data_IF_218675338364
#
_entry.id   IF_218675338364
#
_cell.length_a   1.000
_cell.length_b   1.000
_cell.length_c   1.000
_cell.angle_alpha   90.00
_cell.angle_beta   90.00
_cell.angle_gamma   90.00
#
_symmetry.space_group_name_H-M   'P 1'
#
loop_
_entity.id
_entity.type
_entity.pdbx_description
1 polymer ?
#
# COMPACT_ATOMS: atom_id res chain seq x y z
N UNK A 1 10.47 16.63 -2.66
CA UNK A 1 10.57 15.13 -3.28
C UNK A 1 10.59 15.16 -4.91
N UNK A 2 10.98 14.78 -5.68
CA UNK A 2 10.47 14.52 -7.15
C UNK A 2 9.22 13.99 -6.76
N UNK A 3 8.80 14.23 -7.48
CA UNK A 3 6.96 13.59 -8.11
C UNK A 3 7.25 12.45 -8.93
N UNK A 4 6.74 10.85 -8.30
CA UNK A 4 7.05 9.61 -9.09
C UNK A 4 5.80 9.90 -9.90
N UNK A 5 5.46 10.22 -10.91
CA UNK A 5 4.67 10.30 -11.81
C UNK A 5 4.50 9.14 -12.49
N UNK A 6 4.72 7.72 -11.92
CA UNK A 6 4.55 6.55 -13.14
C UNK A 6 3.23 6.41 -13.14
N UNK A 7 2.58 6.39 -14.63
CA UNK A 7 1.65 6.15 -14.62
C UNK A 7 1.83 4.35 -15.15
N UNK A 8 2.77 3.73 -14.58
CA UNK A 8 2.80 2.36 -14.77
C UNK A 8 3.10 1.80 -13.37
N UNK A 9 2.33 0.99 -13.00
CA UNK A 9 3.02 -0.10 -11.71
C UNK A 9 3.49 -1.55 -12.20
N UNK A 10 4.07 -2.19 -11.76
CA UNK A 10 4.72 -3.35 -11.63
C UNK A 10 3.85 -4.10 -10.48
N UNK A 11 3.18 -5.19 -10.72
CA UNK A 11 3.06 -5.81 -9.63
C UNK A 11 3.84 -7.16 -9.20
N UNK A 12 4.35 -7.32 -8.17
CA UNK A 12 4.64 -8.58 -7.79
C UNK A 12 4.32 -9.30 -6.62
N UNK A 13 4.79 -10.47 -6.30
CA UNK A 13 4.24 -11.42 -5.07
C UNK A 13 5.00 -10.82 -3.81
N UNK A 14 4.73 -10.70 -2.45
CA UNK A 14 6.21 -10.54 -1.38
C UNK A 14 6.40 -11.78 -1.24
N UNK A 15 6.49 -12.53 -1.75
CA UNK A 15 7.40 -14.34 -1.88
C UNK A 15 8.57 -14.04 -2.02
N UNK A 16 9.38 -15.46 -1.85
CA UNK A 16 10.73 -15.89 -2.15
C UNK A 16 10.97 -15.73 -3.42
N UNK A 17 10.37 -16.21 -4.11
CA UNK A 17 10.51 -15.58 -5.87
C UNK A 17 10.23 -14.38 -6.63
N UNK A 18 9.81 -13.52 -5.67
CA UNK A 18 9.41 -12.26 -5.82
C UNK A 18 8.33 -12.24 -7.62
N UNK A 19 7.53 -13.05 -7.64
CA UNK A 19 7.03 -13.20 -8.92
C UNK A 19 6.27 -12.50 -9.58
N UNK A 20 6.89 -11.52 -10.57
CA UNK A 20 6.14 -10.46 -11.23
C UNK A 20 5.00 -10.83 -11.75
N UNK A 21 4.08 -10.35 -11.48
CA UNK A 21 2.41 -10.62 -11.64
C UNK A 21 1.69 -9.76 -13.14
N UNK A 22 2.11 -8.63 -13.30
CA UNK A 22 1.44 -8.10 -14.28
C UNK A 22 1.70 -6.27 -14.10
N UNK A 23 0.75 -5.77 -14.39
CA UNK A 23 1.40 -4.61 -14.22
C UNK A 23 -0.32 -3.73 -14.55
N UNK A 24 -0.43 -2.53 -14.04
CA UNK A 24 -1.25 -1.56 -13.74
C UNK A 24 -1.50 -0.57 -14.17
N UNK A 25 -2.10 -0.21 -15.26
CA UNK A 25 -1.50 1.45 -16.04
C UNK A 25 -2.57 2.30 -15.96
N UNK A 26 -2.22 3.55 -15.34
CA UNK A 26 -3.56 4.42 -14.88
C UNK A 26 -2.90 6.13 -16.15
N UNK A 27 -4.29 6.46 -16.64
CA UNK A 27 -4.53 7.33 -17.72
C UNK A 27 -5.51 8.18 -17.62
N UNK A 28 -5.56 9.10 -16.81
CA UNK A 28 -6.66 10.42 -16.90
C UNK A 28 -7.93 9.35 -15.88
N UNK A 29 -8.93 9.00 -16.25
CA UNK A 29 -9.88 8.52 -15.39
C UNK A 29 -10.16 6.27 -15.81
N UNK A 30 -9.20 6.14 -16.56
CA UNK A 30 -9.07 4.44 -17.26
C UNK A 30 -7.78 4.11 -16.02
N UNK A 31 -8.30 2.85 -16.00
CA UNK A 31 -7.17 1.98 -15.52
C UNK A 31 -7.43 0.60 -16.01
N UNK A 32 -5.99 0.25 -16.52
CA UNK A 32 -5.88 -1.26 -17.23
C UNK A 32 -4.95 -2.03 -15.98
N UNK A 33 -5.39 -3.45 -16.39
CA UNK A 33 -4.42 -4.39 -15.89
C UNK A 33 -4.54 -5.13 -17.05
N UNK A 34 -2.96 -5.85 -16.94
CA UNK A 34 -2.37 -7.11 -17.78
C UNK A 34 -2.12 -8.39 -16.39
N UNK A 35 -1.98 -9.13 -16.75
CA UNK A 35 -1.24 -10.92 -16.11
C UNK A 35 0.33 -10.38 -17.01
N UNK A 36 1.23 -10.84 -16.32
CA UNK A 36 2.29 -11.19 -16.86
C UNK A 36 2.30 -12.67 -17.73
N UNK A 37 2.91 -12.74 -18.54
CA UNK A 37 3.10 -14.44 -19.56
C UNK A 37 3.34 -15.34 -18.54
N UNK A 38 4.43 -15.29 -17.92
CA UNK A 38 5.48 -16.41 -16.93
C UNK A 38 4.38 -16.35 -15.96
N UNK A 39 3.39 -14.85 -15.38
CA UNK A 39 2.34 -15.81 -14.13
C UNK A 39 1.35 -16.54 -14.80
N UNK A 40 0.70 -15.90 -15.86
CA UNK A 40 -0.40 -16.92 -16.74
C UNK A 40 0.07 -18.53 -16.66
N UNK A 41 1.94 -18.85 -17.10
CA UNK A 41 1.97 -19.84 -17.74
C UNK A 41 2.57 -20.76 -16.28
N UNK A 42 2.57 -20.27 -15.53
CA UNK A 42 2.53 -20.91 -13.83
C UNK A 42 1.64 -21.50 -13.04
N UNK A 43 1.49 -22.08 -13.30
CA UNK A 43 0.32 -23.30 -12.80
C UNK A 43 0.59 -23.87 -11.36
N UNK A 44 1.35 -22.79 -10.72
CA UNK A 44 1.18 -23.06 -9.04
C UNK A 44 1.51 -21.45 -8.71
N UNK A 45 1.11 -20.75 -9.50
CA UNK A 45 1.25 -19.74 -8.63
C UNK A 45 -0.64 -19.23 -8.96
N UNK A 46 -1.03 -18.70 -7.61
CA UNK A 46 -2.59 -18.36 -7.36
C UNK A 46 -2.58 -17.29 -8.33
N UNK A 47 -4.21 -17.55 -8.40
CA UNK A 47 -4.77 -15.88 -9.29
C UNK A 47 -4.62 -14.78 -7.94
N UNK A 48 -4.95 -13.83 -8.67
CA UNK A 48 -5.17 -13.22 -7.51
C UNK A 48 -6.77 -12.79 -6.73
N UNK A 49 -7.38 -13.22 -7.98
CA UNK A 49 -8.90 -13.54 -7.02
C UNK A 49 -9.48 -14.32 -8.36
N UNK A 50 -9.38 -15.86 -7.84
CA UNK A 50 -10.19 -16.66 -8.84
C UNK A 50 -11.66 -16.50 -9.36
N UNK A 51 -11.73 -15.67 -8.67
CA UNK A 51 -13.49 -15.11 -9.10
C UNK A 51 -13.60 -14.01 -9.81
N UNK A 52 -12.98 -12.83 -9.76
CA UNK A 52 -13.37 -11.65 -10.21
C UNK A 52 -12.21 -11.45 -11.50
N UNK A 53 -10.96 -11.60 -11.27
CA UNK A 53 -10.02 -11.37 -12.42
C UNK A 53 -8.86 -12.98 -12.75
N UNK A 54 -9.71 -13.30 -13.19
CA UNK A 54 -9.32 -14.66 -14.02
C UNK A 54 -7.93 -14.54 -14.72
N UNK A 55 -7.00 -15.47 -14.32
CA UNK A 55 -5.89 -15.68 -14.58
C UNK A 55 -5.00 -16.00 -16.28
N UNK A 56 -5.62 -15.17 -16.92
CA UNK A 56 -6.17 -15.57 -18.76
C UNK A 56 -4.78 -14.09 -19.48
N UNK A 57 -4.91 -14.76 -20.81
CA UNK A 57 -3.51 -13.57 -21.48
C UNK A 57 -4.86 -12.73 -21.77
N UNK A 58 -5.58 -11.35 -21.03
CA UNK A 58 -6.34 -10.44 -21.46
C UNK A 58 -5.93 -9.46 -20.73
N UNK A 59 -6.52 -7.96 -21.54
CA UNK A 59 -6.39 -6.83 -20.92
C UNK A 59 -7.64 -6.26 -20.28
N UNK A 60 -7.49 -6.05 -18.90
CA UNK A 60 -8.70 -5.65 -17.78
C UNK A 60 -8.67 -4.60 -18.30
N UNK A 61 -9.68 -3.73 -18.15
CA UNK A 61 -10.20 -2.44 -18.37
C UNK A 61 -11.27 -1.62 -17.37
N UNK A 62 -11.16 -0.49 -16.39
CA UNK A 62 -12.25 -0.16 -16.22
C UNK A 62 -12.08 0.99 -15.55
N UNK A 63 -13.12 1.97 -15.22
CA UNK A 63 -12.76 3.29 -14.78
C UNK A 63 -12.58 3.59 -13.55
N UNK A 64 -10.99 4.08 -13.11
CA UNK A 64 -10.62 3.94 -11.83
C UNK A 64 -10.29 2.15 -11.38
N UNK A 65 -9.83 2.21 -10.06
CA UNK A 65 -9.81 0.65 -9.43
C UNK A 65 -11.15 -0.08 -9.08
N UNK A 66 -12.41 -0.24 -9.97
CA UNK A 66 -13.51 -0.54 -9.75
C UNK A 66 -13.82 -1.70 -10.75
N UNK A 67 -15.08 -2.26 -10.40
CA UNK A 67 -15.12 -3.58 -11.00
C UNK A 67 -14.56 -4.58 -11.03
N UNK A 68 -13.99 -5.45 -12.45
CA UNK A 68 -13.27 -6.30 -12.06
C UNK A 68 -11.97 -5.81 -11.45
N UNK A 69 -11.49 -4.57 -11.52
CA UNK A 69 -10.34 -4.23 -11.21
C UNK A 69 -10.20 -3.51 -9.39
N UNK A 70 -11.19 -4.04 -9.00
CA UNK A 70 -11.70 -3.73 -7.32
C UNK A 70 -10.91 -4.24 -6.59
N UNK A 71 -10.36 -5.50 -6.94
CA UNK A 71 -9.55 -6.45 -6.22
C UNK A 71 -7.70 -5.53 -6.24
N UNK A 72 -7.72 -4.74 -6.74
CA UNK A 72 -6.81 -3.87 -6.04
C UNK A 72 -6.80 -2.69 -4.83
N UNK A 73 -8.26 -2.35 -4.59
CA UNK A 73 -8.60 -1.55 -3.59
C UNK A 73 -8.15 -2.21 -2.40
N UNK A 74 -8.41 -3.40 -1.95
CA UNK A 74 -7.78 -3.88 -0.86
C UNK A 74 -6.09 -3.99 -0.52
N UNK A 75 -5.93 -3.71 -1.24
CA UNK A 75 -4.06 -2.93 -1.24
C UNK A 75 -4.01 -2.25 -0.55
N UNK A 76 -5.17 -1.00 -1.03
CA UNK A 76 -5.44 0.52 -0.79
C UNK A 76 -5.58 0.72 0.66
N UNK A 77 -4.48 1.57 1.06
CA UNK A 77 -4.76 2.36 2.82
C UNK A 77 -5.92 2.22 2.97
N UNK A 78 -6.42 2.48 4.10
CA UNK A 78 -7.69 2.75 4.49
C UNK A 78 -8.45 4.25 4.85
N UNK A 79 -8.95 4.65 5.21
CA UNK A 79 -9.58 6.17 5.46
C UNK A 79 -8.39 6.39 6.26
N UNK A 80 -7.82 6.17 7.61
CA UNK A 80 -7.33 6.49 8.43
C UNK A 80 -5.44 6.33 8.00
N UNK A 81 -5.18 5.48 6.76
CA UNK A 81 -3.74 5.69 5.99
C UNK A 81 -4.15 6.60 5.17
N UNK A 82 -4.87 6.46 4.27
CA UNK A 82 -5.20 7.95 3.06
C UNK A 82 -4.85 9.46 4.16
N UNK A 83 -5.20 9.36 4.96
CA UNK A 83 -5.63 10.58 6.29
C UNK A 83 -3.80 10.90 6.19
N UNK A 84 -2.99 10.28 6.91
CA UNK A 84 -1.74 9.94 7.43
C UNK A 84 -0.83 10.47 5.92
N UNK A 85 -1.28 9.71 5.25
CA UNK A 85 -0.63 9.75 3.94
C UNK A 85 -0.85 11.06 3.20
N UNK A 86 -1.70 11.54 3.06
CA UNK A 86 -1.89 12.61 2.49
C UNK A 86 -1.49 14.28 3.56
N UNK A 87 -1.40 13.75 4.64
CA UNK A 87 -0.80 14.72 5.72
C UNK A 87 0.52 14.98 5.73
N UNK A 88 1.54 13.97 5.72
CA UNK A 88 2.57 13.79 5.62
C UNK A 88 3.04 14.26 4.31
N UNK A 89 2.50 14.74 3.15
CA UNK A 89 2.74 14.35 1.77
C UNK A 89 2.21 15.91 1.36
N UNK A 90 1.72 16.64 2.41
CA UNK A 90 1.05 17.97 2.42
C UNK A 90 0.04 18.17 0.79
N UNK A 91 -0.56 17.26 0.25
CA UNK A 91 -1.36 17.06 -0.74
C UNK A 91 -2.40 15.65 -0.54
N UNK A 92 -3.12 15.19 -1.58
CA UNK A 92 -4.11 14.38 -1.80
C UNK A 92 -3.20 13.71 -2.79
N UNK A 93 -3.08 12.25 -2.48
CA UNK A 93 -2.23 11.16 -3.08
C UNK A 93 -3.32 10.83 -4.25
N UNK A 94 -2.84 10.49 -5.15
CA UNK A 94 -4.04 9.33 -5.92
C UNK A 94 -3.47 7.96 -6.01
N UNK A 95 -4.56 6.97 -6.56
CA UNK A 95 -4.49 5.62 -6.06
C UNK A 95 -3.30 4.99 -6.51
N UNK A 96 -2.38 5.17 -7.42
CA UNK A 96 -1.20 4.75 -7.67
C UNK A 96 -0.15 5.33 -6.51
N UNK A 97 -0.52 6.63 -6.76
CA UNK A 97 0.88 6.89 -5.63
C UNK A 97 0.31 6.19 -4.15
N UNK A 98 -1.10 6.09 -3.78
CA UNK A 98 -0.86 5.43 -2.31
C UNK A 98 -0.81 3.59 -2.62
N UNK A 99 -1.18 3.48 -3.05
CA UNK A 99 -0.19 1.81 -3.73
C UNK A 99 0.96 1.52 -3.45
N UNK A 100 1.84 2.99 -3.73
CA UNK A 100 3.32 2.67 -3.52
C UNK A 100 3.76 3.01 -2.41
N UNK A 101 2.84 3.76 -1.48
CA UNK A 101 3.27 3.70 -0.18
C UNK A 101 3.38 2.30 1.07
N UNK A 102 4.10 2.41 1.69
CA UNK A 102 3.89 1.49 3.19
C UNK A 102 3.67 0.03 2.64
N UNK A 103 4.27 -0.43 1.78
CA UNK A 103 4.47 -1.71 0.77
C UNK A 103 4.35 -2.79 2.30
N UNK A 104 5.43 -2.94 3.48
CA UNK A 104 5.97 -3.63 4.46
C UNK A 104 4.35 -3.79 5.09
N UNK A 105 3.51 -3.27 5.23
CA UNK A 105 2.48 -2.75 6.45
C UNK A 105 1.47 -3.51 5.81
N UNK A 106 1.77 -3.54 4.49
CA UNK A 106 0.10 -4.17 3.68
C UNK A 106 -0.10 -5.34 4.29
N UNK A 107 -1.68 -5.39 3.88
CA UNK A 107 -1.96 -6.53 4.05
C UNK A 107 -2.18 -7.59 2.65
N UNK A 108 -1.74 -8.75 2.57
CA UNK A 108 -1.99 -9.20 1.41
C UNK A 108 -0.47 -9.58 1.32
N UNK A 109 -0.48 -9.94 0.02
CA UNK A 109 1.23 -10.55 -0.58
C UNK A 109 0.91 -9.53 -1.94
N UNK A 110 0.87 -8.42 -2.45
CA UNK A 110 0.92 -7.85 -3.97
C UNK A 110 1.60 -6.82 -2.85
N UNK A 111 2.97 -6.40 -3.90
CA UNK A 111 3.94 -5.42 -3.87
C UNK A 111 3.77 -4.26 -5.13
N UNK A 112 4.00 -3.35 -5.14
CA UNK A 112 3.66 -2.27 -6.24
C UNK A 112 5.37 -1.74 -6.50
N UNK A 113 5.22 -1.46 -7.36
CA UNK A 113 6.62 -0.45 -8.21
C UNK A 113 6.42 0.19 -9.20
N UNK A 114 7.05 1.04 -9.29
CA UNK A 114 7.17 2.20 -10.37
C UNK A 114 8.02 1.93 -11.85
N UNK A 115 8.89 0.71 -11.20
CA UNK A 115 9.74 0.85 -12.42
C UNK A 115 9.61 -0.93 -12.31
N UNK A 116 10.16 -1.57 -13.36
CA UNK A 116 10.17 -3.08 -13.69
C UNK A 116 10.74 -3.54 -13.23
N UNK A 117 11.28 -3.79 -11.09
CA UNK A 117 11.90 -4.41 -11.06
C UNK A 117 11.17 -4.47 -9.31
N UNK A 118 11.46 -6.02 -8.77
CA UNK A 118 11.11 -5.42 -6.99
C UNK A 118 11.55 -4.38 -6.23
N UNK A 119 10.64 -3.61 -5.68
CA UNK A 119 11.29 -2.54 -4.60
C UNK A 119 11.82 -2.98 -3.58
N UNK A 120 12.37 -1.86 -2.89
CA UNK A 120 12.64 -2.65 -1.84
C UNK A 120 11.70 -2.20 -0.51
N UNK A 121 11.12 -3.46 0.03
CA UNK A 121 10.18 -3.36 0.69
C UNK A 121 10.75 -3.66 2.61
N UNK A 122 12.37 -3.43 2.54
CA UNK A 122 12.75 -3.74 3.99
C UNK A 122 12.78 -2.24 4.60
N UNK A 123 11.67 -2.23 5.48
CA UNK A 123 11.75 -0.46 6.15
C UNK A 123 11.80 -1.02 7.58
N UNK A 124 11.71 -0.54 8.79
CA UNK A 124 12.19 -1.28 10.01
C UNK A 124 10.95 -0.63 10.50
N UNK A 125 10.02 -1.81 10.83
CA UNK A 125 9.04 -1.55 11.53
C UNK A 125 8.83 -0.80 13.10
N UNK A 126 7.84 0.04 13.58
CA UNK A 126 8.47 1.06 15.17
C UNK A 126 8.89 -0.21 16.37
N UNK A 127 9.62 -0.27 16.74
CA UNK A 127 10.43 -1.03 17.49
C UNK A 127 10.29 -0.48 18.92
N UNK A 128 10.43 -1.20 19.96
CA UNK A 128 10.38 -0.53 21.17
C UNK A 128 11.96 -0.24 21.55
N UNK A 129 12.64 0.76 22.38
CA UNK A 129 11.43 1.44 23.94
C UNK A 129 10.68 2.94 22.46
N UNK A 130 9.48 2.64 22.62
CA UNK A 130 8.88 4.01 21.51
C UNK A 130 7.65 4.90 22.92
N UNK A 131 7.79 5.88 22.91
CA UNK A 131 6.77 6.99 23.56
C UNK A 131 5.56 6.61 23.65
N UNK A 132 4.52 5.90 24.67
CA UNK A 132 2.93 5.99 24.32
C UNK A 132 2.60 7.77 23.99
N UNK A 133 3.05 8.46 25.16
CA UNK A 133 2.30 9.39 24.93
C UNK A 133 2.69 10.86 23.77
N UNK A 134 3.64 10.12 23.39
CA UNK A 134 4.53 10.47 21.94
C UNK A 134 3.74 10.19 20.56
N UNK A 135 3.03 8.58 20.52
CA UNK A 135 2.44 8.54 19.74
C UNK A 135 0.99 8.60 19.56
N UNK A 136 0.48 9.41 21.18
CA UNK A 136 -0.99 9.96 21.47
C UNK A 136 -0.94 11.39 20.92
N UNK A 137 0.09 12.05 21.14
CA UNK A 137 0.29 13.43 20.61
C UNK A 137 0.57 13.16 19.19
N UNK A 138 0.76 12.70 18.71
CA UNK A 138 1.21 12.33 17.13
C UNK A 138 -0.29 12.32 16.01
N UNK A 139 -1.06 11.74 17.33
CA UNK A 139 -2.55 11.10 16.92
C UNK A 139 -3.29 12.51 17.08
N UNK A 140 -2.96 12.58 18.15
CA UNK A 140 -3.98 14.06 18.17
C UNK A 140 -3.59 15.54 17.37
N UNK A 141 -2.50 15.54 17.26
CA UNK A 141 -1.82 16.60 16.17
C UNK A 141 -2.51 16.54 14.84
N UNK A 142 -2.45 15.10 14.49
CA UNK A 142 -3.00 14.95 13.17
C UNK A 142 -4.97 15.12 13.11
N UNK A 143 -5.36 14.93 14.20
CA UNK A 143 -6.59 14.95 14.19
C UNK A 143 -7.44 16.45 14.37
N UNK A 144 -6.01 17.24 14.59
CA UNK A 144 -6.75 18.69 14.85
C UNK A 144 -6.24 19.43 13.75
N UNK A 145 -5.49 19.34 12.42
CA UNK A 145 -4.90 19.33 11.60
C UNK A 145 -3.79 20.38 11.99
N UNK A 146 -2.82 20.15 13.32
CA UNK A 146 -1.44 19.96 13.23
C UNK A 146 -0.71 20.05 12.35
N UNK A 147 0.73 20.88 12.15
CA UNK A 147 1.49 20.68 11.08
C UNK A 147 2.54 19.26 12.10
N UNK A 148 2.30 18.16 11.47
CA UNK A 148 3.58 17.18 12.27
C UNK A 148 5.39 17.50 11.79
N UNK A 149 5.42 17.40 13.28
CA UNK A 149 7.35 17.00 13.49
C UNK A 149 7.50 15.74 12.82
N UNK A 150 8.33 15.52 11.90
CA UNK A 150 9.23 14.43 11.35
C UNK A 150 9.12 13.23 11.80
N UNK A 151 9.23 13.46 13.51
CA UNK A 151 9.53 12.55 14.64
C UNK A 151 7.19 12.12 14.52
N UNK A 152 6.89 12.75 14.72
CA UNK A 152 5.21 12.45 14.54
C UNK A 152 5.40 11.62 13.19
N UNK A 153 5.56 12.21 12.20
CA UNK A 153 4.98 11.77 10.55
C UNK A 153 6.20 10.12 10.98
N UNK A 154 6.98 9.54 11.19
CA UNK A 154 7.76 8.41 11.26
C UNK A 154 6.91 7.65 11.98
N UNK A 155 6.62 8.15 12.98
CA UNK A 155 5.45 7.44 14.18
C UNK A 155 3.93 6.45 13.00
N UNK A 156 3.40 7.72 12.99
CA UNK A 156 2.29 7.60 12.25
C UNK A 156 2.66 6.32 10.85
N UNK A 157 3.30 7.20 10.32
CA UNK A 157 3.72 6.08 9.17
C UNK A 157 3.32 4.79 9.21
N UNK A 158 4.13 4.27 9.59
CA UNK A 158 3.78 3.04 10.65
C UNK A 158 2.70 2.27 10.24
N UNK A 159 2.15 1.65 9.42
CA UNK A 159 0.97 0.94 9.58
C UNK A 159 -0.20 1.66 8.69
N UNK A 160 0.30 2.64 8.03
CA UNK A 160 -0.82 3.56 6.93
C UNK A 160 -0.89 3.01 6.05
N UNK A 161 -0.33 1.66 5.68
CA UNK A 161 -0.95 0.60 4.33
C UNK A 161 -1.77 0.01 5.06
N UNK A 162 -2.86 0.05 5.99
CA UNK A 162 -3.92 -0.92 6.36
C UNK A 162 -4.89 -1.09 6.23
N UNK A 163 -5.94 -1.33 5.93
CA UNK A 163 -7.79 -0.75 5.69
C UNK A 163 -7.96 -0.53 6.95
N UNK A 164 -9.04 0.22 6.46
CA UNK A 164 -10.24 1.00 8.30
C UNK A 164 -9.84 2.39 7.83
N UNK A 165 -10.86 2.74 9.26
CA UNK A 165 -11.07 4.24 9.33
C UNK A 165 -10.87 4.59 10.30
N UNK A 166 -10.09 4.17 11.91
CA UNK A 166 -9.97 4.27 13.02
C UNK A 166 -8.36 4.30 13.11
N UNK A 167 -7.80 5.26 14.11
CA UNK A 167 -6.68 5.32 14.28
C UNK A 167 -5.67 4.00 14.37
N UNK A 168 -4.49 4.04 13.75
CA UNK A 168 -3.94 2.53 14.30
C UNK A 168 -2.61 2.79 13.42
N UNK A 169 -1.81 2.00 13.93
CA UNK A 169 -0.18 1.46 13.59
C UNK A 169 0.39 0.45 14.21
N UNK A 170 1.16 0.01 12.99
CA UNK A 170 2.34 -1.41 13.32
C UNK A 170 3.81 -0.54 13.89
N UNK A 171 3.58 -2.17 14.96
CA UNK A 171 4.99 -1.73 15.64
C UNK A 171 5.29 -3.41 16.00
N UNK A 172 6.35 -3.39 16.23
CA UNK A 172 7.24 -4.55 16.92
C UNK A 172 7.54 -4.43 18.23
N UNK A 173 7.58 -5.55 18.64
CA UNK A 173 7.07 -5.55 20.52
C UNK A 173 7.41 -6.99 20.87
N UNK A 174 8.58 -7.34 21.20
CA UNK A 174 8.84 -8.87 22.13
C UNK A 174 9.07 -9.50 20.81
N UNK A 175 9.86 -8.94 19.92
CA UNK A 175 9.50 -10.00 18.41
C UNK A 175 8.71 -9.98 17.61
N UNK A 176 7.50 -10.00 18.18
CA UNK A 176 5.68 -9.82 17.54
C UNK A 176 5.35 -8.85 17.34
N UNK A 177 4.75 -8.68 16.09
CA UNK A 177 4.32 -7.49 15.41
C UNK A 177 2.92 -7.35 15.51
N UNK A 178 2.54 -6.17 15.59
CA UNK A 178 1.47 -6.23 16.56
C UNK A 178 0.70 -4.87 15.49
N UNK A 179 -0.57 -4.98 15.77
CA UNK A 179 -1.48 -3.61 14.97
C UNK A 179 -2.29 -3.36 15.95
N UNK A 180 -2.09 -1.78 16.76
CA UNK A 180 -2.88 -1.52 17.54
C UNK A 180 -3.81 -0.35 17.15
N UNK A 181 -4.75 0.17 17.79
CA UNK A 181 -5.65 0.58 17.51
C UNK A 181 -5.87 1.89 18.71
N UNK A 182 -5.51 2.90 18.88
CA UNK A 182 -5.71 4.27 19.45
C UNK A 182 -6.89 4.42 19.36
N UNK A 183 -6.77 5.40 20.55
CA UNK A 183 -8.37 5.36 21.23
C UNK A 183 -9.04 6.92 20.63
#
# INVERSE_FOLDING_TARGET
MKRVNSNILYIYRANKQKAFVGRLVFAANKVTFQYAKSFIEDNHAPSINDFHLPKIKQEFSETGLTGILNVFNDALPGIWGKHVLNTIKGRKLSDAELLLEDQKNRIGDLVFSSIAQFPDITHNFLVEPFDWAELLAAKESIEHQDQLTEKQQGLLKNGSGQGGARPKLTLLKDRQLYLIKLP
#
